data_IF_787147334505
#
_entry.id   IF_787147334505
#
_cell.length_a   1.000
_cell.length_b   1.000
_cell.length_c   1.000
_cell.angle_alpha   90.00
_cell.angle_beta   90.00
_cell.angle_gamma   90.00
#
_symmetry.space_group_name_H-M   'P 1'
#
loop_
_entity.id
_entity.type
_entity.pdbx_description
1 polymer ?
#
# COMPACT_ATOMS: atom_id res chain seq x y z
N UNK A 1 57.99 -24.49 -8.50
CA UNK A 1 56.75 -24.98 -9.54
C UNK A 1 56.58 -26.42 -8.98
N UNK A 2 54.99 -26.63 -8.63
CA UNK A 2 53.39 -25.84 -8.79
C UNK A 2 52.88 -26.78 -8.18
N UNK A 3 52.43 -25.40 -7.19
CA UNK A 3 51.30 -26.72 -6.00
C UNK A 3 50.09 -27.24 -6.88
N UNK A 4 49.56 -28.10 -6.32
CA UNK A 4 48.21 -28.67 -6.78
C UNK A 4 46.97 -27.87 -6.91
N UNK A 5 46.47 -27.67 -7.57
CA UNK A 5 45.14 -27.17 -8.14
C UNK A 5 44.23 -27.18 -7.33
N UNK A 6 43.32 -26.32 -6.34
CA UNK A 6 42.05 -26.87 -5.73
C UNK A 6 41.32 -26.83 -6.22
N UNK A 7 40.26 -27.89 -6.69
CA UNK A 7 38.98 -27.99 -7.80
C UNK A 7 38.25 -27.52 -6.10
N UNK A 8 37.68 -26.08 -6.60
CA UNK A 8 36.50 -25.43 -6.25
C UNK A 8 35.32 -26.62 -7.04
N UNK A 9 34.44 -26.26 -5.62
CA UNK A 9 32.71 -27.12 -6.83
C UNK A 9 32.34 -26.06 -7.15
N UNK A 10 32.10 -25.51 -8.54
CA UNK A 10 31.08 -24.89 -9.10
C UNK A 10 29.50 -25.33 -8.73
N UNK A 11 29.18 -24.58 -7.63
CA UNK A 11 27.76 -24.90 -7.25
C UNK A 11 26.77 -24.25 -8.27
N UNK A 12 27.18 -25.18 -9.35
CA UNK A 12 26.11 -25.24 -10.37
C UNK A 12 24.48 -24.75 -9.75
N UNK A 13 24.62 -23.01 -9.74
CA UNK A 13 23.27 -22.14 -9.33
C UNK A 13 22.33 -23.16 -10.24
N UNK A 14 21.01 -23.79 -9.60
CA UNK A 14 20.16 -24.31 -10.45
C UNK A 14 19.02 -23.23 -10.73
N UNK A 15 19.47 -22.66 -11.80
CA UNK A 15 18.23 -22.09 -12.38
C UNK A 15 17.10 -22.71 -12.61
N UNK A 16 15.99 -22.88 -11.58
CA UNK A 16 15.04 -23.02 -11.64
C UNK A 16 14.00 -22.58 -12.66
N UNK A 17 14.55 -23.22 -14.04
CA UNK A 17 13.52 -22.29 -15.21
C UNK A 17 12.14 -22.99 -14.89
N UNK A 18 11.12 -22.42 -13.74
CA UNK A 18 9.58 -22.58 -14.02
C UNK A 18 9.31 -21.91 -15.55
N UNK A 19 8.68 -22.31 -16.64
CA UNK A 19 8.62 -22.50 -17.67
C UNK A 19 6.92 -22.20 -16.85
N UNK A 20 6.13 -21.81 -15.80
CA UNK A 20 4.80 -22.11 -15.66
C UNK A 20 4.71 -21.00 -16.17
N UNK A 21 3.27 -20.32 -16.29
CA UNK A 21 2.33 -19.32 -16.65
C UNK A 21 2.98 -18.51 -15.07
N UNK A 22 3.71 -17.37 -14.80
CA UNK A 22 3.94 -16.71 -13.70
C UNK A 22 2.32 -15.45 -13.52
N UNK A 23 1.73 -16.13 -12.66
CA UNK A 23 0.92 -15.34 -12.49
C UNK A 23 1.28 -14.08 -11.67
N UNK A 24 0.79 -13.02 -12.28
CA UNK A 24 1.24 -11.25 -11.93
C UNK A 24 -0.06 -10.47 -10.49
N UNK A 25 -0.66 -10.94 -11.30
CA UNK A 25 -2.56 -10.65 -10.92
C UNK A 25 -3.51 -11.49 -9.81
N UNK A 26 -4.04 -11.29 -9.32
CA UNK A 26 -4.72 -11.66 -8.14
C UNK A 26 -6.20 -12.06 -8.62
N UNK A 27 -6.50 -11.42 -9.80
CA UNK A 27 -7.55 -11.74 -11.07
C UNK A 27 -7.51 -12.94 -11.96
N UNK A 28 -5.91 -13.37 -11.79
CA UNK A 28 -5.30 -15.17 -12.61
C UNK A 28 -5.10 -15.98 -11.20
N UNK A 29 -5.23 -15.62 -9.98
CA UNK A 29 -5.42 -16.97 -8.95
C UNK A 29 -7.40 -17.30 -9.24
N UNK A 30 -7.66 -18.61 -8.53
CA UNK A 30 -9.12 -19.29 -8.11
C UNK A 30 -9.65 -18.11 -7.28
N UNK A 31 -10.79 -18.12 -7.65
CA UNK A 31 -11.50 -17.17 -6.73
C UNK A 31 -11.59 -18.00 -5.45
N UNK A 32 -11.35 -18.52 -4.87
CA UNK A 32 -10.86 -19.02 -3.44
C UNK A 32 -9.55 -18.76 -3.14
N UNK A 33 -8.43 -18.52 -4.21
CA UNK A 33 -6.99 -18.15 -3.44
C UNK A 33 -6.66 -17.04 -3.81
N UNK A 34 -7.97 -16.31 -5.06
CA UNK A 34 -8.05 -14.89 -4.35
C UNK A 34 -8.53 -14.83 -3.19
N UNK A 35 -9.61 -14.91 -2.67
CA UNK A 35 -10.19 -14.61 -1.05
C UNK A 35 -9.14 -15.12 -0.36
N UNK A 36 -8.50 -16.09 -0.63
CA UNK A 36 -7.30 -16.52 0.88
C UNK A 36 -6.15 -15.39 0.87
N UNK A 37 -5.27 -14.93 -0.47
CA UNK A 37 -4.71 -14.27 -0.69
C UNK A 37 -5.20 -12.53 -0.29
N UNK A 38 -6.08 -12.32 -0.40
CA UNK A 38 -6.81 -10.88 -0.36
C UNK A 38 -6.78 -10.61 1.05
N UNK A 39 -7.53 -11.29 2.09
CA UNK A 39 -7.68 -11.75 3.37
C UNK A 39 -6.60 -10.97 4.49
N UNK A 40 -5.63 -11.26 4.00
CA UNK A 40 -4.20 -11.31 4.52
C UNK A 40 -3.10 -10.31 4.19
N UNK A 41 -3.88 -9.73 2.72
CA UNK A 41 -2.77 -8.50 2.06
C UNK A 41 -3.93 -7.27 1.72
N UNK A 42 -4.97 -7.34 1.51
CA UNK A 42 -5.61 -6.53 1.04
C UNK A 42 -5.77 -5.70 2.72
N UNK A 43 -5.47 -3.80 2.74
CA UNK A 43 -5.80 -3.53 3.89
C UNK A 43 -7.03 -3.18 4.48
N UNK A 44 -8.35 -2.86 3.61
CA UNK A 44 -9.60 -3.43 3.80
C UNK A 44 -9.69 -4.65 4.41
N UNK A 45 -9.40 -5.60 4.20
CA UNK A 45 -9.62 -6.85 5.31
C UNK A 45 -8.31 -7.07 6.44
N UNK A 46 -7.14 -6.48 6.50
CA UNK A 46 -6.49 -6.81 6.75
C UNK A 46 -6.87 -5.84 8.45
N UNK A 47 -6.99 -4.63 8.21
CA UNK A 47 -6.85 -3.22 9.66
C UNK A 47 -8.72 -3.46 9.37
N UNK A 48 -9.15 -4.14 8.72
CA UNK A 48 -10.97 -4.06 8.93
C UNK A 48 -11.18 -3.01 8.76
N UNK A 49 -10.60 -2.16 7.86
CA UNK A 49 -11.33 -0.94 7.73
C UNK A 49 -12.78 -0.96 6.71
N UNK A 50 -13.81 0.24 7.01
CA UNK A 50 -14.56 0.19 6.70
C UNK A 50 -14.97 1.63 6.03
N UNK A 51 -16.22 1.74 5.01
CA UNK A 51 -16.57 3.18 4.55
C UNK A 51 -16.64 4.11 5.51
N UNK A 52 -16.84 4.22 6.76
CA UNK A 52 -16.82 5.01 8.01
C UNK A 52 -16.04 5.07 8.51
N UNK A 53 -14.78 4.38 8.01
CA UNK A 53 -13.29 4.77 8.85
C UNK A 53 -12.97 6.07 7.76
N UNK A 54 -12.34 6.72 9.33
CA UNK A 54 -11.95 8.02 9.20
C UNK A 54 -10.78 8.30 8.72
N UNK A 55 -10.13 9.22 7.99
CA UNK A 55 -8.93 8.95 7.53
C UNK A 55 -8.16 10.31 7.77
N UNK A 56 -7.23 10.46 7.86
CA UNK A 56 -6.73 12.00 8.25
C UNK A 56 -5.24 12.27 7.52
N UNK A 57 -5.15 13.21 7.15
CA UNK A 57 -3.70 13.92 6.74
C UNK A 57 -3.62 15.33 7.02
N UNK A 58 -1.96 15.48 6.80
CA UNK A 58 -1.30 16.77 7.11
C UNK A 58 -1.09 17.15 5.96
N UNK A 59 -1.57 18.67 5.63
CA UNK A 59 -0.95 19.22 4.32
C UNK A 59 -1.31 20.61 4.38
N UNK A 60 -0.75 21.57 3.16
CA UNK A 60 -0.95 22.77 3.12
C UNK A 60 -2.20 23.42 3.28
N UNK A 61 -2.47 24.22 3.65
CA UNK A 61 -4.18 24.92 3.61
C UNK A 61 -4.82 25.27 1.70
N UNK A 62 -3.36 25.78 1.17
CA UNK A 62 -3.64 26.11 -0.17
C UNK A 62 -4.40 24.73 -1.18
N UNK A 63 -3.92 23.46 -0.86
CA UNK A 63 -4.75 22.32 -1.50
C UNK A 63 -6.24 21.86 -1.19
N UNK A 64 -6.93 22.26 -0.16
CA UNK A 64 -8.09 22.41 0.61
C UNK A 64 -9.04 23.62 0.37
N UNK A 65 -10.12 23.19 -1.30
CA UNK A 65 -10.56 24.14 -2.07
C UNK A 65 -12.01 23.81 -2.02
N UNK A 66 -12.75 25.13 -1.52
CA UNK A 66 -13.77 24.68 -1.15
C UNK A 66 -14.52 23.49 0.05
N UNK A 67 -13.67 23.35 0.88
CA UNK A 67 -13.75 22.45 1.94
C UNK A 67 -13.71 20.92 0.89
N UNK A 68 -12.61 20.65 -0.52
CA UNK A 68 -12.24 19.94 -1.10
C UNK A 68 -10.74 19.14 -0.85
N UNK A 69 -10.74 17.86 -0.98
CA UNK A 69 -9.21 17.49 -1.34
C UNK A 69 -9.07 16.57 -2.40
N UNK A 70 -8.19 16.83 -3.44
CA UNK A 70 -8.38 16.25 -4.23
C UNK A 70 -6.89 15.13 -4.40
N UNK A 71 -6.60 14.45 -5.59
CA UNK A 71 -5.55 13.53 -5.38
C UNK A 71 -4.59 13.87 -5.86
N UNK A 72 -2.85 13.59 -5.20
CA UNK A 72 -1.81 14.28 -5.68
C UNK A 72 -1.29 13.46 -6.96
N UNK A 73 -1.08 13.85 -8.16
CA UNK A 73 -1.09 13.19 -9.30
C UNK A 73 0.65 12.94 -9.00
N UNK A 74 1.60 13.62 -8.51
CA UNK A 74 3.17 12.67 -8.34
C UNK A 74 3.58 12.71 -7.00
N UNK A 75 2.53 11.89 -6.41
CA UNK A 75 2.90 10.96 -5.36
C UNK A 75 4.46 9.84 -5.12
N UNK A 76 4.75 10.17 -4.36
CA UNK A 76 6.52 9.94 -3.99
C UNK A 76 6.70 8.75 -3.37
N UNK A 77 5.22 8.15 -2.55
CA UNK A 77 5.29 7.10 -1.62
C UNK A 77 5.44 5.61 -2.55
N UNK A 78 6.01 4.47 -1.61
CA UNK A 78 6.13 3.53 -2.38
C UNK A 78 4.98 2.52 -1.46
N UNK A 79 4.19 1.86 -2.38
CA UNK A 79 2.97 1.11 -1.92
C UNK A 79 3.20 -0.81 -2.01
N UNK A 80 2.40 -0.79 -1.05
CA UNK A 80 2.26 -2.42 -1.27
C UNK A 80 1.03 -3.04 -2.18
N UNK A 81 1.41 -3.01 -2.87
CA UNK A 81 -0.06 -3.71 -4.33
C UNK A 81 -0.25 -5.16 -4.02
N UNK A 82 -1.52 -4.86 -3.47
CA UNK A 82 -1.69 -6.33 -2.93
C UNK A 82 -2.77 -6.95 -4.31
N UNK A 83 -3.10 -5.90 -5.23
CA UNK A 83 -3.35 -6.80 -6.80
C UNK A 83 -2.70 -7.92 -7.47
N UNK A 84 -1.28 -7.13 -7.42
CA UNK A 84 0.10 -7.30 -8.17
C UNK A 84 0.07 -8.53 -7.28
N UNK A 85 0.62 -9.84 -7.73
CA UNK A 85 1.54 -11.37 -7.41
C UNK A 85 2.90 -11.12 -7.42
N UNK A 86 3.88 -11.04 -7.16
CA UNK A 86 5.10 -11.94 -7.08
C UNK A 86 5.30 -13.10 -6.44
N UNK A 87 6.26 -14.15 -7.44
CA UNK A 87 6.49 -15.31 -7.10
C UNK A 87 7.14 -14.74 -5.09
N UNK A 88 6.73 -15.70 -4.41
CA UNK A 88 7.25 -15.63 -2.76
C UNK A 88 8.75 -15.83 -2.82
N UNK A 89 9.44 -15.13 -2.36
CA UNK A 89 11.04 -15.38 -2.65
C UNK A 89 11.94 -16.88 -1.49
N UNK A 90 10.95 -17.05 -0.77
CA UNK A 90 11.13 -17.86 0.27
C UNK A 90 10.30 -19.20 -0.32
N UNK A 91 10.11 -19.55 -1.42
CA UNK A 91 9.52 -20.52 -1.69
C UNK A 91 8.51 -20.34 -0.82
N UNK A 92 7.32 -21.32 -1.10
CA UNK A 92 5.55 -21.61 -0.62
C UNK A 92 4.74 -21.88 -1.50
N UNK A 93 3.48 -22.39 -1.00
CA UNK A 93 2.74 -23.21 -2.01
C UNK A 93 2.64 -24.12 -3.05
N UNK A 94 1.79 -24.51 -3.93
CA UNK A 94 1.78 -24.85 -5.36
C UNK A 94 1.57 -23.66 -6.42
N UNK A 95 2.06 -23.61 -7.01
CA UNK A 95 1.82 -22.77 -8.27
C UNK A 95 0.67 -22.50 -8.65
N UNK A 96 -0.01 -21.09 -8.50
CA UNK A 96 -1.49 -20.39 -8.29
C UNK A 96 -2.50 -20.63 -7.27
N UNK A 97 -1.39 -21.04 -6.05
CA UNK A 97 -2.15 -21.00 -4.54
C UNK A 97 -1.92 -19.77 -4.26
N UNK A 98 -2.71 -18.94 -2.73
CA UNK A 98 -2.04 -18.01 -2.61
C UNK A 98 -0.66 -18.23 -1.80
N UNK A 99 -0.54 -18.94 -1.22
CA UNK A 99 0.85 -19.17 -0.71
C UNK A 99 1.60 -19.20 -1.34
N UNK A 100 1.88 -19.70 -2.80
CA UNK A 100 2.85 -19.12 -3.65
C UNK A 100 3.54 -17.80 -4.49
N UNK A 101 2.70 -17.25 -3.75
CA UNK A 101 2.41 -15.32 -4.08
C UNK A 101 3.01 -14.59 -2.90
N UNK A 102 3.95 -13.40 -3.09
CA UNK A 102 3.63 -12.15 -2.02
C UNK A 102 2.80 -10.91 -3.07
N UNK A 103 2.48 -10.34 -2.69
CA UNK A 103 2.30 -8.61 -2.70
C UNK A 103 3.27 -8.22 -3.52
N UNK A 104 3.54 -7.04 -4.27
CA UNK A 104 4.58 -6.43 -5.72
C UNK A 104 4.71 -4.63 -4.42
N UNK A 105 5.82 -4.34 -4.62
CA UNK A 105 6.13 -3.02 -3.81
C UNK A 105 5.87 -2.37 -5.25
N UNK A 106 5.63 -1.35 -5.40
CA UNK A 106 5.73 -0.20 -6.72
C UNK A 106 5.14 1.28 -6.21
N UNK A 107 5.53 2.15 -6.63
CA UNK A 107 5.51 3.79 -6.60
C UNK A 107 3.78 4.05 -7.01
N UNK A 108 3.24 4.89 -5.92
CA UNK A 108 1.99 5.18 -5.36
C UNK A 108 1.78 5.93 -7.43
N UNK A 109 2.52 6.63 -8.08
CA UNK A 109 2.19 7.68 -9.13
C UNK A 109 1.61 6.61 -10.15
N UNK A 110 2.60 5.09 -10.56
CA UNK A 110 2.02 4.27 -11.18
C UNK A 110 0.43 3.73 -11.14
N UNK A 111 -0.85 4.45 -10.16
CA UNK A 111 -1.71 4.03 -9.89
C UNK A 111 -2.77 5.30 -10.41
N UNK A 112 -2.38 6.44 -10.48
CA UNK A 112 -2.45 7.98 -10.42
C UNK A 112 -3.26 8.80 -9.14
N UNK A 113 -3.89 9.73 -9.28
CA UNK A 113 -3.50 10.58 -8.37
C UNK A 113 -4.25 9.86 -6.77
N UNK A 114 -3.24 10.59 -5.84
CA UNK A 114 -3.95 9.78 -4.35
C UNK A 114 -3.00 10.44 -3.74
N UNK A 115 -3.73 9.89 -2.39
CA UNK A 115 -3.43 10.63 -0.95
C UNK A 115 -2.61 9.81 0.04
N UNK A 116 -1.92 10.22 1.22
CA UNK A 116 -1.24 9.28 1.74
C UNK A 116 -2.03 10.12 3.24
N UNK A 117 -2.82 9.55 3.92
CA UNK A 117 -3.31 9.12 4.93
C UNK A 117 -2.91 8.22 5.66
N UNK A 118 -3.41 8.82 7.27
CA UNK A 118 -3.68 7.66 8.49
C UNK A 118 -4.80 6.95 8.86
N UNK A 119 -5.11 6.04 9.07
CA UNK A 119 -6.03 5.69 9.77
C UNK A 119 -5.90 4.60 11.02
N UNK A 120 -6.94 4.68 11.94
CA UNK A 120 -6.23 3.71 13.20
C UNK A 120 -7.12 5.08 14.28
N UNK A 121 -7.01 3.97 15.54
CA UNK A 121 -7.91 4.83 16.89
C UNK A 121 -6.29 6.29 17.28
N UNK A 122 -5.26 5.74 17.03
CA UNK A 122 -3.81 7.14 17.08
C UNK A 122 -3.62 8.18 15.75
N UNK A 123 -4.53 7.90 14.69
CA UNK A 123 -4.12 8.61 13.42
C UNK A 123 -4.23 9.60 13.66
N UNK A 124 -5.10 10.65 14.35
CA UNK A 124 -5.06 12.20 14.29
C UNK A 124 -3.83 12.29 14.96
N UNK A 125 -3.86 12.06 16.34
CA UNK A 125 -2.39 12.62 17.51
C UNK A 125 -1.20 12.01 16.13
N UNK A 126 -1.00 10.93 15.65
CA UNK A 126 -0.10 10.81 15.35
C UNK A 126 0.16 12.07 14.06
N UNK A 127 -0.61 12.00 13.45
CA UNK A 127 -0.56 13.30 11.68
C UNK A 127 -0.76 14.86 12.79
N UNK A 128 -0.95 15.03 14.03
CA UNK A 128 -1.15 16.41 14.09
C UNK A 128 0.38 16.82 15.45
N UNK A 129 0.96 15.40 15.34
CA UNK A 129 2.13 15.68 16.54
C UNK A 129 3.14 15.59 15.51
N UNK A 130 3.15 14.98 14.29
CA UNK A 130 4.62 14.70 13.39
C UNK A 130 4.64 15.74 12.70
N UNK A 131 3.59 16.22 11.88
CA UNK A 131 3.89 17.00 10.20
C UNK A 131 3.01 18.57 10.98
N UNK A 132 2.33 19.35 11.70
CA UNK A 132 2.47 20.19 12.19
C UNK A 132 3.33 21.58 12.89
N UNK A 133 4.69 20.85 12.54
CA UNK A 133 6.11 21.37 13.47
C UNK A 133 6.07 22.69 13.31
N UNK A 134 5.76 23.52 11.69
CA UNK A 134 6.04 24.62 11.10
C UNK A 134 4.56 25.88 11.50
N UNK A 135 3.51 24.97 11.67
CA UNK A 135 2.44 25.89 11.67
C UNK A 135 1.90 26.32 10.12
N UNK A 136 2.55 25.97 9.31
CA UNK A 136 1.74 26.05 7.78
C UNK A 136 0.88 25.03 6.94
N UNK A 137 0.60 23.94 7.89
CA UNK A 137 -0.24 23.01 7.64
C UNK A 137 -1.23 22.90 8.47
N UNK A 138 -2.39 22.24 7.73
CA UNK A 138 -3.84 22.05 8.17
C UNK A 138 -3.69 20.79 8.47
N UNK A 139 -4.43 19.68 9.52
CA UNK A 139 -4.47 18.22 9.53
C UNK A 139 -6.50 18.42 9.39
N UNK A 140 -6.47 17.68 8.11
CA UNK A 140 -7.81 17.61 7.82
C UNK A 140 -8.24 15.89 7.60
N UNK A 141 -9.68 15.50 8.24
CA UNK A 141 -10.30 14.56 8.44
C UNK A 141 -11.13 14.63 7.31
N UNK A 142 -11.47 13.05 6.71
CA UNK A 142 -12.00 12.84 5.43
C UNK A 142 -12.64 11.33 5.73
N UNK A 143 -13.71 11.00 5.33
CA UNK A 143 -14.45 9.72 5.14
C UNK A 143 -14.17 8.70 4.14
N UNK A 144 -13.46 7.34 4.43
CA UNK A 144 -12.59 6.64 3.45
C UNK A 144 -13.71 6.13 2.18
N UNK A 145 -15.64 6.25 2.94
CA UNK A 145 -16.32 5.99 1.98
C UNK A 145 -16.17 6.83 0.80
N UNK A 146 -15.86 7.76 0.91
CA UNK A 146 -16.08 8.80 0.09
C UNK A 146 -15.23 8.91 -1.04
N UNK A 147 -13.86 7.92 -1.18
CA UNK A 147 -12.95 7.41 -2.29
C UNK A 147 -13.24 6.84 -2.44
N UNK A 148 -14.00 5.51 -1.83
CA UNK A 148 -14.46 3.80 -2.45
C UNK A 148 -15.80 4.48 -3.40
N UNK A 149 -16.64 5.33 -3.14
CA UNK A 149 -17.81 5.42 -4.22
C UNK A 149 -17.24 6.13 -5.12
N UNK A 150 -16.40 7.03 -5.16
CA UNK A 150 -15.45 7.17 -6.67
C UNK A 150 -13.96 6.45 -7.35
N UNK A 151 -14.55 5.34 -6.83
CA UNK A 151 -13.63 3.95 -7.11
C UNK A 151 -12.04 3.89 -7.08
N UNK A 152 -12.33 4.96 -5.95
CA UNK A 152 -10.76 4.85 -4.85
C UNK A 152 -10.62 3.58 -4.54
N UNK A 153 -9.18 2.87 -4.42
CA UNK A 153 -8.83 1.78 -3.80
C UNK A 153 -7.64 2.34 -2.64
N UNK A 154 -7.74 1.50 -1.76
CA UNK A 154 -6.86 1.51 -0.23
C UNK A 154 -5.26 0.38 -0.56
N UNK A 155 -4.12 0.91 -0.50
CA UNK A 155 -2.91 0.27 -0.14
C UNK A 155 -2.18 0.88 0.60
N UNK A 156 -1.35 -0.06 1.49
CA UNK A 156 -0.66 0.36 2.67
C UNK A 156 0.37 0.99 2.35
N UNK A 157 0.71 2.28 2.58
CA UNK A 157 2.01 2.99 2.37
C UNK A 157 2.90 2.46 3.23
N UNK A 158 4.26 1.91 2.14
CA UNK A 158 5.78 1.03 3.36
C UNK A 158 6.63 2.29 2.90
N UNK A 159 6.35 3.65 2.38
CA UNK A 159 7.53 4.56 2.78
C UNK A 159 7.74 5.38 3.89
N UNK A 160 6.03 5.01 5.20
CA UNK A 160 6.47 6.07 6.17
C UNK A 160 6.57 4.59 7.30
N UNK A 161 7.53 5.46 8.14
CA UNK A 161 8.14 5.26 9.14
C UNK A 161 6.89 4.79 10.42
N UNK A 162 5.93 5.49 10.57
CA UNK A 162 5.16 5.29 11.74
C UNK A 162 3.76 4.45 11.61
N UNK A 163 4.31 2.68 11.31
CA UNK A 163 3.35 1.90 11.65
C UNK A 163 3.44 1.04 13.13
N UNK A 164 2.84 1.68 13.76
CA UNK A 164 2.85 0.47 15.02
C UNK A 164 2.42 -0.30 14.92
N UNK A 165 2.99 -1.39 15.31
CA UNK A 165 3.26 -2.84 15.52
C UNK A 165 1.55 -3.23 15.81
N UNK A 166 0.66 -2.64 16.80
CA UNK A 166 -0.40 -2.58 17.32
C UNK A 166 -1.46 -1.64 16.57
N UNK A 167 -1.39 -1.50 15.85
CA UNK A 167 -2.08 -1.13 14.32
C UNK A 167 -2.78 0.29 14.57
N UNK A 168 -2.80 0.83 15.61
CA UNK A 168 -3.21 2.14 16.04
C UNK A 168 -2.76 3.31 15.46
N UNK A 169 -1.96 3.76 14.26
CA UNK A 169 -2.00 4.57 13.52
C UNK A 169 -0.84 3.53 12.20
N UNK A 170 -1.52 3.08 10.86
CA UNK A 170 -1.97 2.79 10.04
C UNK A 170 -1.13 3.62 8.53
N UNK A 171 -0.40 4.16 8.23
CA UNK A 171 -0.12 4.75 7.24
C UNK A 171 -0.61 3.95 5.55
N UNK A 172 -1.36 4.89 5.09
CA UNK A 172 -2.15 4.42 3.78
C UNK A 172 -2.02 5.00 2.90
N UNK A 173 -2.11 4.71 1.61
CA UNK A 173 -2.19 5.58 -0.04
C UNK A 173 -3.93 5.40 -0.37
N UNK A 174 -4.39 5.90 -0.46
CA UNK A 174 -5.82 6.06 -1.04
C UNK A 174 -5.91 6.85 -2.83
N UNK A 175 -6.02 5.99 -3.21
CA UNK A 175 -6.05 6.56 -4.83
C UNK A 175 -7.55 7.50 -5.22
N UNK A 176 -7.45 8.42 -6.05
CA UNK A 176 -9.00 8.73 -6.33
C UNK A 176 -8.86 9.26 -7.53
N UNK A 177 -9.69 8.67 -8.86
CA UNK A 177 -9.38 9.07 -9.84
C UNK A 177 -8.98 10.95 -10.04
N UNK A 178 -8.80 10.95 -11.20
CA UNK A 178 -8.35 12.55 -11.90
C UNK A 178 -9.84 12.80 -12.09
N UNK A 179 -9.88 14.26 -11.44
CA UNK A 179 -11.01 15.28 -11.54
C UNK A 179 -11.69 15.07 -10.41
N UNK A 180 -11.73 13.68 -9.46
CA UNK A 180 -12.60 13.46 -8.33
C UNK A 180 -11.73 14.32 -6.66
N UNK A 181 -12.75 15.15 -6.50
CA UNK A 181 -12.30 15.16 -5.18
C UNK A 181 -13.02 14.49 -3.66
N UNK A 182 -12.81 14.46 -2.71
CA UNK A 182 -13.31 14.53 -1.40
C UNK A 182 -13.41 15.60 -0.33
N UNK A 183 -14.95 15.46 0.45
CA UNK A 183 -15.07 16.42 1.38
C UNK A 183 -14.06 15.79 2.39
N UNK A 184 -13.45 17.17 3.08
CA UNK A 184 -12.77 17.03 4.37
C UNK A 184 -13.10 18.22 4.87
N UNK A 185 -12.41 17.88 6.60
CA UNK A 185 -12.86 18.78 7.73
C UNK A 185 -11.35 19.21 8.20
N UNK A 186 -11.35 20.63 8.77
CA UNK A 186 -10.38 21.04 9.83
C UNK A 186 -10.30 20.27 11.04
N UNK A 187 -9.46 19.47 11.25
CA UNK A 187 -9.20 19.07 12.51
C UNK A 187 -8.36 19.07 13.69
N UNK A 188 -7.08 20.34 13.05
CA UNK A 188 -6.41 20.94 14.09
C UNK A 188 -4.67 20.92 12.55
#
# INVERSE_FOLDING_TARGET
MRHRGSTVPERSGVALSFCGRHLTSVDQLSSSERQRFLKTRDPMNMYELKPETLVYRSMPAEHLVNGQVSGNPNSRALIRDHERLMPNPLGGGQPGTAEAYWTMQRPARELGPSLNVMAGTRALETVSLGYNRTGQNITVEMKLGDFLERGGKVYRDESAVSGDRQKRAIPLIVTLPEGESVPAKIVG
#
